data_IF_950879079213
#
_entry.id   IF_950879079213
#
_cell.length_a   1.000
_cell.length_b   1.000
_cell.length_c   1.000
_cell.angle_alpha   90.00
_cell.angle_beta   90.00
_cell.angle_gamma   90.00
#
_symmetry.space_group_name_H-M   'P 1'
#
loop_
_entity.id
_entity.type
_entity.pdbx_description
1 polymer ?
#
# COMPACT_ATOMS: atom_id res chain seq x y z
N UNK A 1 -1.68 -14.36 -4.19
CA UNK A 1 -2.51 -13.33 -3.24
C UNK A 1 -3.88 -14.56 -3.41
N UNK A 2 -3.76 -15.10 -1.76
CA UNK A 2 -4.95 -15.85 -1.72
C UNK A 2 -5.84 -15.67 -0.87
N UNK A 3 -7.17 -15.99 -0.71
CA UNK A 3 -8.43 -15.89 0.55
C UNK A 3 -8.86 -17.32 0.51
N UNK A 4 -8.93 -17.93 1.77
CA UNK A 4 -9.61 -18.82 1.43
C UNK A 4 -11.29 -18.27 2.54
N UNK A 5 -12.07 -19.14 1.61
CA UNK A 5 -13.58 -18.84 1.86
C UNK A 5 -13.98 -19.84 3.59
N UNK A 6 -14.35 -19.05 4.43
CA UNK A 6 -15.20 -19.83 5.26
C UNK A 6 -16.56 -19.89 5.73
N UNK A 7 -16.89 -20.86 5.94
CA UNK A 7 -18.43 -20.49 6.40
C UNK A 7 -19.52 -20.22 5.17
N UNK A 8 -18.90 -20.49 3.98
CA UNK A 8 -19.51 -19.86 2.61
C UNK A 8 -20.00 -18.93 2.01
N UNK A 9 -19.13 -17.72 3.39
CA UNK A 9 -19.19 -16.12 3.59
C UNK A 9 -18.37 -15.73 1.94
N UNK A 10 -19.03 -15.52 1.48
CA UNK A 10 -18.01 -14.71 0.22
C UNK A 10 -17.97 -13.26 0.26
N UNK A 11 -18.50 -12.69 0.89
CA UNK A 11 -18.74 -11.20 0.89
C UNK A 11 -17.58 -10.58 1.99
N UNK A 12 -17.55 -12.09 2.90
CA UNK A 12 -16.95 -11.50 3.89
C UNK A 12 -15.26 -11.64 3.46
N UNK A 13 -15.21 -12.53 2.91
CA UNK A 13 -13.58 -12.92 1.90
C UNK A 13 -13.17 -11.83 0.99
N UNK A 14 -14.23 -11.35 0.05
CA UNK A 14 -14.21 -10.32 -0.64
C UNK A 14 -13.72 -9.19 0.14
N UNK A 15 -13.81 -8.33 1.03
CA UNK A 15 -13.87 -7.37 2.08
C UNK A 15 -12.55 -7.86 2.45
N UNK A 16 -12.40 -8.78 3.11
CA UNK A 16 -10.44 -9.36 3.28
C UNK A 16 -9.37 -9.37 2.12
N UNK A 17 -9.60 -9.63 0.93
CA UNK A 17 -9.19 -10.01 -0.53
C UNK A 17 -8.99 -8.53 -0.49
N UNK A 18 -10.17 -7.39 -0.48
CA UNK A 18 -9.78 -6.04 -1.15
C UNK A 18 -8.76 -5.47 0.10
N UNK A 19 -9.10 -5.73 1.57
CA UNK A 19 -8.16 -4.94 2.57
C UNK A 19 -6.49 -5.48 2.38
N UNK A 20 -6.50 -6.74 1.83
CA UNK A 20 -5.12 -6.96 1.68
C UNK A 20 -4.42 -6.88 0.51
N UNK A 21 -5.16 -6.70 -0.45
CA UNK A 21 -4.54 -5.53 -1.60
C UNK A 21 -4.41 -4.42 -1.18
N UNK A 22 -4.92 -3.53 -0.76
CA UNK A 22 -4.44 -2.15 -0.30
C UNK A 22 -3.35 -2.61 0.72
N UNK A 23 -2.83 -3.61 1.74
CA UNK A 23 -1.73 -3.19 2.74
C UNK A 23 -0.49 -3.72 1.99
N UNK A 24 -0.75 -4.78 0.93
CA UNK A 24 0.22 -4.72 -0.17
C UNK A 24 0.44 -3.80 -0.91
N UNK A 25 -0.49 -2.90 -0.97
CA UNK A 25 0.12 -1.15 -2.29
C UNK A 25 -0.04 -1.98 -3.50
N UNK A 26 -0.75 -3.39 -4.12
CA UNK A 26 -0.35 -3.56 -5.24
C UNK A 26 -1.54 -2.36 -6.40
N UNK A 27 -2.83 -1.50 -6.12
CA UNK A 27 -3.01 -0.25 -6.22
C UNK A 27 -2.38 0.32 -6.49
N UNK A 28 -1.38 0.83 -5.93
CA UNK A 28 -0.09 2.09 -5.70
C UNK A 28 0.82 1.62 -6.59
N UNK A 29 1.37 0.40 -7.02
CA UNK A 29 1.97 -0.28 -7.91
C UNK A 29 1.56 -0.28 -8.85
N UNK A 30 0.54 -0.98 -9.32
CA UNK A 30 -0.29 -0.98 -10.58
C UNK A 30 -0.24 0.62 -11.41
N UNK A 31 -0.55 1.83 -10.72
CA UNK A 31 -0.58 3.02 -10.81
C UNK A 31 0.59 3.84 -11.27
N UNK A 32 2.02 3.60 -10.39
CA UNK A 32 2.95 3.97 -10.83
C UNK A 32 3.26 2.83 -12.46
N UNK A 33 3.31 1.58 -11.97
CA UNK A 33 3.84 1.22 -13.71
C UNK A 33 2.97 1.70 -14.36
N UNK A 34 2.19 2.10 -14.49
CA UNK A 34 1.17 2.49 -15.66
C UNK A 34 1.86 3.52 -16.93
N UNK A 35 2.97 4.16 -16.32
CA UNK A 35 3.80 5.09 -17.38
C UNK A 35 5.48 4.98 -16.88
N UNK A 36 6.58 4.84 -18.17
CA UNK A 36 7.46 5.22 -17.81
C UNK A 36 7.74 6.31 -16.73
N UNK A 37 8.63 6.20 -15.43
CA UNK A 37 9.03 7.03 -14.90
C UNK A 37 10.52 7.36 -15.16
N UNK A 38 10.83 8.44 -15.09
CA UNK A 38 12.45 8.95 -15.43
C UNK A 38 13.66 8.66 -14.31
N UNK A 39 14.40 7.97 -14.02
CA UNK A 39 15.23 7.84 -12.77
C UNK A 39 15.20 8.89 -12.02
N UNK A 40 15.63 9.94 -12.48
CA UNK A 40 15.40 11.44 -11.75
C UNK A 40 14.65 11.34 -10.51
N UNK A 41 13.32 11.48 -11.45
CA UNK A 41 11.67 11.46 -10.82
C UNK A 41 11.62 10.63 -9.95
N UNK A 42 12.06 9.25 -10.09
CA UNK A 42 12.03 8.09 -9.23
C UNK A 42 12.61 8.08 -7.99
N UNK A 43 14.25 8.88 -8.09
CA UNK A 43 14.98 9.09 -6.96
C UNK A 43 14.02 9.99 -5.90
N UNK A 44 13.46 11.49 -6.64
CA UNK A 44 12.73 12.25 -6.31
C UNK A 44 11.53 11.75 -5.11
N UNK A 45 10.47 10.77 -6.03
CA UNK A 45 9.31 10.09 -5.07
C UNK A 45 10.03 9.38 -4.22
N UNK A 46 11.02 8.59 -4.30
CA UNK A 46 11.58 7.88 -3.03
C UNK A 46 11.98 8.40 -2.22
N UNK A 47 12.57 9.25 -2.06
CA UNK A 47 13.00 10.15 -0.83
C UNK A 47 11.79 11.18 -0.41
N UNK A 48 10.88 11.49 -1.07
CA UNK A 48 9.65 12.27 -0.70
C UNK A 48 8.83 10.63 0.52
N UNK A 49 8.92 9.86 -0.30
CA UNK A 49 8.22 8.48 0.40
C UNK A 49 8.67 8.03 2.00
N UNK A 50 9.79 8.51 2.06
CA UNK A 50 11.00 7.90 3.32
C UNK A 50 10.46 8.99 4.11
N UNK A 51 10.55 10.28 3.54
CA UNK A 51 10.78 11.70 4.47
C UNK A 51 8.67 11.19 5.25
N UNK A 52 7.71 11.38 4.35
CA UNK A 52 6.91 11.04 4.79
C UNK A 52 6.46 9.93 5.73
N UNK A 53 7.12 9.00 5.30
CA UNK A 53 7.06 7.73 6.25
C UNK A 53 7.47 7.83 7.67
N UNK A 54 8.80 8.29 7.70
CA UNK A 54 9.77 8.57 9.11
C UNK A 54 8.78 9.63 9.92
N UNK A 55 7.97 10.99 9.67
CA UNK A 55 7.25 11.77 9.91
C UNK A 55 5.96 11.54 10.47
N UNK A 56 5.41 10.45 9.50
CA UNK A 56 4.32 9.36 9.94
C UNK A 56 4.80 8.58 11.83
N UNK A 57 5.78 7.83 11.62
CA UNK A 57 5.80 7.31 12.52
C UNK A 57 6.28 7.96 13.69
N UNK A 58 7.03 9.11 13.20
CA UNK A 58 7.29 9.90 14.76
C UNK A 58 5.95 10.82 15.70
N UNK A 59 4.62 10.96 14.48
CA UNK A 59 3.76 11.42 15.39
C UNK A 59 3.12 9.86 15.88
N UNK A 60 3.14 8.84 15.47
CA UNK A 60 2.54 7.69 16.15
C UNK A 60 3.48 8.02 17.75
N UNK A 61 4.65 7.94 17.88
CA UNK A 61 5.58 7.66 18.78
C UNK A 61 5.05 8.61 19.80
N UNK A 62 4.79 9.96 19.13
CA UNK A 62 4.44 10.97 20.71
C UNK A 62 3.01 11.13 21.03
N UNK A 63 1.85 10.21 20.31
CA UNK A 63 0.65 10.26 20.51
C UNK A 63 0.48 8.41 21.53
N UNK A 64 1.05 7.66 21.54
CA UNK A 64 1.12 6.97 22.57
C UNK A 64 1.72 7.00 23.85
#
# INVERSE_FOLDING_TARGET
MEVKVYNNEVARALKYLSKKMIKEGVMKEIKKRKFYEKPSVKKKRKQKEAIKKRLKAEKFEFHD
#
